data_IF_046130278561
#
_entry.id   IF_046130278561
#
_cell.length_a   1.000
_cell.length_b   1.000
_cell.length_c   1.000
_cell.angle_alpha   90.00
_cell.angle_beta   90.00
_cell.angle_gamma   90.00
#
_symmetry.space_group_name_H-M   'P 1'
#
loop_
_entity.id
_entity.type
_entity.pdbx_description
1 polymer ?
#
# COMPACT_ATOMS: atom_id res chain seq x y z
N UNK A 1 41.89 -23.99 -1.26
CA UNK A 1 40.77 -24.41 -1.22
C UNK A 1 39.63 -23.48 -0.79
N UNK A 2 38.65 -23.95 -1.41
CA UNK A 2 37.42 -22.36 -1.80
C UNK A 2 37.26 -21.84 -0.88
N UNK A 3 37.31 -20.26 -1.22
CA UNK A 3 37.01 -18.78 -0.58
C UNK A 3 35.06 -19.47 -0.43
N UNK A 4 34.20 -19.32 0.72
CA UNK A 4 32.94 -19.11 0.90
C UNK A 4 32.33 -18.05 0.27
N UNK A 5 31.40 -18.32 -1.03
CA UNK A 5 30.60 -17.23 -1.70
C UNK A 5 30.12 -16.25 -0.48
N UNK A 6 30.29 -15.33 -0.54
CA UNK A 6 29.85 -14.25 0.16
C UNK A 6 28.50 -14.22 -0.21
N UNK A 7 27.15 -14.67 -0.08
CA UNK A 7 25.78 -13.85 -1.20
C UNK A 7 26.08 -12.33 -1.30
N UNK A 8 25.66 -12.25 -2.71
CA UNK A 8 25.22 -10.88 -3.23
C UNK A 8 24.35 -10.27 -1.84
N UNK A 9 24.54 -8.93 -1.32
CA UNK A 9 23.85 -8.24 -0.80
C UNK A 9 22.54 -8.02 -1.26
N UNK A 10 21.43 -8.81 -0.83
CA UNK A 10 20.31 -8.83 -1.57
C UNK A 10 19.79 -7.47 -1.35
N UNK A 11 20.18 -6.25 -2.76
CA UNK A 11 19.89 -5.23 -2.84
C UNK A 11 18.24 -5.09 -2.80
N UNK A 12 17.66 -4.71 -1.45
CA UNK A 12 17.12 -4.36 -1.32
C UNK A 12 16.14 -3.22 -2.35
N UNK A 13 15.28 -3.74 -3.20
CA UNK A 13 14.23 -2.92 -4.00
C UNK A 13 13.81 -1.85 -3.59
N UNK A 14 13.92 -0.54 -3.51
CA UNK A 14 12.85 0.18 -3.06
C UNK A 14 11.52 0.06 -3.23
N UNK A 15 10.72 0.56 -2.35
CA UNK A 15 9.30 0.31 -2.68
C UNK A 15 8.95 1.45 -3.45
N UNK A 16 9.47 2.21 -4.03
CA UNK A 16 9.51 3.53 -4.84
C UNK A 16 8.69 2.32 -6.64
N UNK A 17 8.94 1.07 -6.90
CA UNK A 17 8.26 0.31 -7.85
C UNK A 17 7.02 0.14 -7.68
N UNK A 18 5.72 1.17 -7.94
CA UNK A 18 4.79 0.57 -7.78
C UNK A 18 4.51 0.03 -8.95
N UNK A 19 3.35 -1.06 -8.32
CA UNK A 19 2.42 -2.28 -8.81
C UNK A 19 2.01 -1.78 -10.01
N UNK A 20 2.29 -1.90 -10.97
CA UNK A 20 1.83 -1.43 -12.64
C UNK A 20 -0.09 -2.14 -12.25
N UNK A 21 -0.51 -2.95 -11.86
CA UNK A 21 -1.38 -3.62 -11.68
C UNK A 21 -2.57 -2.77 -11.05
N UNK A 22 -2.56 -2.28 -9.78
CA UNK A 22 -2.39 -1.61 -9.12
C UNK A 22 -3.04 0.21 -9.46
N UNK A 23 -1.65 0.57 -10.05
CA UNK A 23 -1.93 1.69 -10.44
C UNK A 23 -3.07 1.50 -11.33
N UNK A 24 -3.54 0.57 -12.48
CA UNK A 24 -4.49 0.90 -13.44
C UNK A 24 -5.88 0.22 -13.00
N UNK A 25 -5.80 -0.68 -11.64
CA UNK A 25 -6.93 -0.76 -11.13
C UNK A 25 -7.54 0.65 -10.38
N UNK A 26 -6.57 1.81 -10.09
CA UNK A 26 -7.28 2.79 -9.14
C UNK A 26 -7.62 3.73 -10.05
N UNK A 27 -6.77 3.92 -11.34
CA UNK A 27 -7.23 4.74 -12.43
C UNK A 27 -8.45 4.08 -13.31
N UNK A 28 -8.78 2.96 -13.12
CA UNK A 28 -10.25 2.66 -14.10
C UNK A 28 -11.28 2.62 -12.84
N UNK A 29 -10.63 2.72 -11.44
CA UNK A 29 -11.73 3.46 -10.65
C UNK A 29 -12.19 4.88 -10.40
N UNK A 30 -11.04 5.87 -10.73
CA UNK A 30 -11.44 7.16 -11.02
C UNK A 30 -12.49 7.58 -12.02
N UNK A 31 -11.82 6.96 -13.65
CA UNK A 31 -12.56 6.40 -14.43
C UNK A 31 -14.12 6.31 -14.59
N UNK A 32 -14.30 4.79 -13.40
CA UNK A 32 -15.65 4.50 -13.23
C UNK A 32 -16.66 5.38 -12.51
N UNK A 33 -15.82 6.75 -11.83
CA UNK A 33 -16.59 7.13 -10.46
C UNK A 33 -17.34 8.42 -11.47
N UNK A 34 -16.31 8.63 -12.72
CA UNK A 34 -16.90 9.91 -13.40
C UNK A 34 -16.16 10.79 -13.30
N UNK A 35 -15.23 10.76 -12.64
CA UNK A 35 -15.17 12.22 -12.04
C UNK A 35 -13.57 12.52 -13.06
N UNK A 36 -13.69 14.02 -13.01
CA UNK A 36 -12.52 14.57 -13.79
C UNK A 36 -12.01 15.43 -13.83
N UNK A 37 -10.50 15.12 -13.27
CA UNK A 37 -9.64 15.82 -12.57
C UNK A 37 -7.88 16.18 -13.53
N UNK A 38 -7.91 17.61 -13.59
CA UNK A 38 -6.96 18.00 -13.99
C UNK A 38 -5.71 16.93 -13.89
N UNK A 39 -4.49 16.69 -14.59
CA UNK A 39 -3.36 15.90 -14.82
C UNK A 39 -2.48 15.45 -13.58
N UNK A 40 -2.57 16.57 -12.79
CA UNK A 40 -1.65 17.20 -11.54
C UNK A 40 -2.74 16.41 -10.33
N UNK A 41 -3.89 16.86 -10.45
CA UNK A 41 -4.93 16.45 -8.88
C UNK A 41 -4.85 14.83 -9.07
N UNK A 42 -4.84 14.49 -10.71
CA UNK A 42 -4.74 12.94 -10.88
C UNK A 42 -3.99 12.01 -10.25
N UNK A 43 -3.14 12.98 -10.60
CA UNK A 43 -1.47 12.18 -9.95
C UNK A 43 -1.48 11.92 -8.51
N UNK A 44 -1.83 13.09 -7.76
CA UNK A 44 -1.67 13.04 -6.89
C UNK A 44 -3.16 12.40 -5.67
N UNK A 45 -4.29 12.36 -6.66
CA UNK A 45 -5.40 11.42 -6.33
C UNK A 45 -4.70 9.91 -6.06
N UNK A 46 -4.28 9.64 -7.14
CA UNK A 46 -3.92 8.25 -7.52
C UNK A 46 -2.54 7.84 -6.75
N UNK A 47 -1.66 8.48 -6.13
CA UNK A 47 -0.70 8.49 -5.04
C UNK A 47 -1.39 8.00 -3.94
N UNK A 48 -2.03 8.96 -3.44
CA UNK A 48 -3.08 8.78 -2.10
C UNK A 48 -3.51 7.63 -2.07
N UNK A 49 -4.31 7.29 -3.09
CA UNK A 49 -5.23 5.99 -3.32
C UNK A 49 -4.19 5.07 -3.64
N UNK A 50 -3.15 5.07 -4.02
CA UNK A 50 -2.16 3.88 -3.76
C UNK A 50 -1.36 3.92 -2.15
N UNK A 51 -1.72 4.82 -1.63
CA UNK A 51 -1.10 4.33 -0.19
C UNK A 51 -2.04 3.97 0.82
N UNK A 52 -3.17 4.53 0.58
CA UNK A 52 -4.36 3.65 1.10
C UNK A 52 -4.47 2.31 0.51
N UNK A 53 -4.14 1.78 -0.28
CA UNK A 53 -4.99 0.42 -1.28
C UNK A 53 -3.55 -0.59 -0.52
N UNK A 54 -2.62 0.31 -0.15
CA UNK A 54 -0.85 -0.41 0.19
C UNK A 54 -1.46 -1.27 2.01
N UNK A 55 -2.21 0.03 2.58
CA UNK A 55 -2.74 0.20 3.57
C UNK A 55 -3.31 -0.73 4.26
N UNK A 56 -4.60 -0.96 3.22
CA UNK A 56 -5.45 -1.44 3.32
C UNK A 56 -4.95 -3.24 2.99
N UNK A 57 -4.05 -3.21 1.63
CA UNK A 57 -3.68 -4.53 1.27
C UNK A 57 -2.95 -5.09 2.60
N UNK A 58 -1.64 -4.64 3.39
CA UNK A 58 -1.67 -5.19 4.24
C UNK A 58 -2.05 -5.75 5.44
N UNK A 59 -3.19 -4.55 6.08
CA UNK A 59 -4.30 -4.97 6.83
C UNK A 59 -4.61 -6.28 6.55
N UNK A 60 -5.17 -6.60 5.22
CA UNK A 60 -5.65 -7.68 4.77
C UNK A 60 -4.89 -8.86 5.18
N UNK A 61 -3.45 -8.67 4.62
CA UNK A 61 -2.17 -9.94 4.68
C UNK A 61 -2.15 -10.34 5.76
N UNK A 62 -2.31 -9.30 7.06
CA UNK A 62 -2.03 -9.77 8.62
C UNK A 62 -3.17 -10.52 9.06
N UNK A 63 -4.10 -10.25 8.21
CA UNK A 63 -5.25 -11.15 8.70
C UNK A 63 -5.59 -12.49 8.12
N UNK A 64 -5.27 -12.35 6.73
CA UNK A 64 -5.18 -13.35 6.33
C UNK A 64 -4.02 -14.98 6.84
N UNK A 65 -3.08 -14.15 7.36
CA UNK A 65 -1.77 -14.14 7.83
C UNK A 65 -2.86 -15.49 9.53
N UNK A 66 -2.46 -17.13 9.60
CA UNK A 66 -3.06 -17.89 10.33
C UNK A 66 -2.05 -17.06 11.77
N UNK A 67 -3.30 -17.44 12.89
CA UNK A 67 -2.82 -16.95 14.12
C UNK A 67 -1.84 -16.89 14.76
N UNK A 68 -0.86 -18.30 14.97
CA UNK A 68 0.25 -18.04 15.24
C UNK A 68 1.57 -16.98 14.32
N UNK A 69 1.11 -16.81 13.31
CA UNK A 69 1.96 -16.17 12.47
C UNK A 69 1.22 -14.76 12.49
N UNK A 70 0.78 -14.65 12.72
CA UNK A 70 -0.17 -13.22 13.22
C UNK A 70 0.90 -12.60 14.42
N UNK A 71 0.35 -13.81 15.26
CA UNK A 71 1.15 -12.73 16.60
C UNK A 71 2.58 -12.59 16.36
N UNK A 72 3.31 -13.55 15.69
CA UNK A 72 5.22 -13.22 15.28
C UNK A 72 5.09 -12.13 14.57
N UNK A 73 4.18 -11.41 13.86
CA UNK A 73 4.04 -10.86 12.65
C UNK A 73 4.41 -9.55 13.84
N UNK A 74 2.78 -9.73 14.57
CA UNK A 74 2.45 -8.17 15.50
C UNK A 74 3.53 -8.06 16.71
N UNK A 75 4.46 -9.18 17.02
CA UNK A 75 5.48 -9.06 17.91
C UNK A 75 6.78 -8.27 17.46
N UNK A 76 6.94 -8.55 15.97
CA UNK A 76 8.11 -8.20 15.06
C UNK A 76 7.88 -6.61 14.92
N UNK A 77 6.89 -6.23 14.78
CA UNK A 77 5.89 -4.86 14.48
C UNK A 77 6.04 -4.06 16.19
N UNK A 78 5.97 -4.85 17.07
CA UNK A 78 6.47 -3.89 18.46
C UNK A 78 8.01 -3.45 18.45
N UNK A 79 8.79 -3.71 17.97
CA UNK A 79 10.47 -3.65 17.91
C UNK A 79 10.64 -3.43 16.00
N UNK A 80 10.22 -1.93 16.03
CA UNK A 80 10.80 -1.64 14.51
C UNK A 80 12.10 -1.81 13.73
N UNK A 81 12.84 -2.09 14.86
CA UNK A 81 14.08 -1.86 14.28
C UNK A 81 14.62 -2.96 14.19
N UNK A 82 13.76 -4.54 14.26
CA UNK A 82 13.81 -5.83 14.08
C UNK A 82 12.86 -6.14 12.82
N UNK A 83 12.46 -5.06 12.02
CA UNK A 83 11.31 -5.83 11.31
C UNK A 83 12.32 -5.25 9.85
N UNK A 84 12.39 -6.04 9.47
CA UNK A 84 13.29 -6.73 8.14
C UNK A 84 12.36 -6.36 6.89
N UNK A 85 11.93 -5.64 5.93
CA UNK A 85 11.64 -5.89 4.80
C UNK A 85 11.33 -7.93 4.17
N UNK A 86 12.68 -7.98 4.30
CA UNK A 86 12.37 -9.27 3.95
C UNK A 86 12.10 -10.44 4.59
N UNK A 87 12.13 -10.06 6.10
CA UNK A 87 10.88 -11.37 6.85
C UNK A 87 10.01 -11.14 6.95
N UNK A 88 9.30 -9.70 6.18
CA UNK A 88 7.91 -9.18 6.45
C UNK A 88 7.59 -10.06 5.24
N UNK A 89 8.00 -9.68 3.79
CA UNK A 89 7.88 -10.60 2.94
C UNK A 89 8.04 -11.91 2.96
N UNK A 90 8.91 -12.57 3.51
CA UNK A 90 9.05 -14.41 3.82
C UNK A 90 7.95 -14.64 4.59
N UNK A 91 7.67 -14.17 5.64
CA UNK A 91 6.12 -14.34 6.50
C UNK A 91 5.09 -14.28 5.78
N UNK A 92 4.85 -13.48 4.69
CA UNK A 92 3.57 -13.32 4.02
C UNK A 92 3.29 -14.30 2.89
N UNK A 93 4.88 -14.26 2.29
CA UNK A 93 4.82 -15.19 0.84
C UNK A 93 4.70 -16.57 1.27
N UNK A 94 5.10 -17.25 2.36
CA UNK A 94 5.69 -18.39 2.96
C UNK A 94 4.14 -19.00 3.30
N UNK A 95 3.46 -17.87 4.02
CA UNK A 95 2.10 -18.49 4.80
C UNK A 95 0.69 -17.55 5.03
N UNK A 96 0.96 -17.07 4.07
CA UNK A 96 -0.64 -16.51 3.16
C UNK A 96 -0.77 -17.10 1.96
N UNK A 97 -1.92 -18.34 2.67
CA UNK A 97 -2.49 -18.78 1.76
C UNK A 97 -3.75 -18.21 0.69
N UNK A 98 -3.14 -18.21 -0.55
CA UNK A 98 -4.00 -17.73 -1.59
C UNK A 98 -3.99 -16.08 -1.51
N UNK A 99 -2.73 -15.37 -2.15
CA UNK A 99 -2.19 -13.74 -1.74
C UNK A 99 -3.51 -13.10 -2.98
N UNK A 100 -3.81 -13.90 -3.92
CA UNK A 100 -4.50 -13.76 -5.11
C UNK A 100 -6.51 -13.57 -4.38
N UNK A 101 -6.41 -14.36 -3.73
CA UNK A 101 -7.84 -14.26 -2.80
C UNK A 101 -8.23 -12.89 -1.53
N UNK A 102 -6.45 -12.62 -1.18
CA UNK A 102 -6.22 -11.37 -0.17
C UNK A 102 -6.01 -9.95 -1.23
N UNK A 103 -5.96 -10.21 -2.74
CA UNK A 103 -5.56 -9.22 -3.49
C UNK A 103 -7.03 -8.62 -3.83
N UNK A 104 -7.74 -9.70 -4.38
CA UNK A 104 -9.57 -9.38 -4.63
C UNK A 104 -10.06 -9.14 -3.82
N UNK A 105 -10.00 -9.60 -2.10
CA UNK A 105 -10.68 -8.94 -1.25
C UNK A 105 -10.25 -7.83 -0.71
N UNK A 106 -9.12 -7.22 -0.93
CA UNK A 106 -8.89 -5.88 -0.70
C UNK A 106 -9.43 -5.00 -1.72
N UNK A 107 -9.30 -4.78 -2.92
CA UNK A 107 -9.64 -4.62 -4.67
C UNK A 107 -11.03 -4.32 -3.93
N UNK A 108 -11.81 -5.42 -3.52
CA UNK A 108 -13.42 -5.51 -3.54
C UNK A 108 -14.03 -4.31 -2.33
N UNK A 109 -13.22 -4.27 -1.71
CA UNK A 109 -13.10 -3.54 -0.33
C UNK A 109 -13.12 -1.88 -0.75
N UNK A 110 -11.56 -1.52 -1.54
CA UNK A 110 -11.18 -0.39 -1.41
C UNK A 110 -12.61 0.00 -2.62
N UNK A 111 -12.76 -0.66 -3.49
CA UNK A 111 -13.85 -0.08 -4.70
C UNK A 111 -14.76 0.38 -3.59
N UNK A 112 -15.65 -0.49 -2.70
CA UNK A 112 -16.45 -0.31 -2.42
C UNK A 112 -16.26 0.84 -0.89
N UNK A 113 -15.62 1.37 -0.56
CA UNK A 113 -15.50 2.34 0.41
C UNK A 113 -14.52 3.89 -0.85
N UNK A 114 -14.33 3.33 -1.57
CA UNK A 114 -13.89 4.59 -2.61
C UNK A 114 -15.26 5.47 -3.07
N UNK A 115 -16.13 4.29 -3.79
CA UNK A 115 -17.33 4.40 -4.56
C UNK A 115 -18.65 5.32 -3.17
N UNK A 116 -18.65 4.63 -2.38
CA UNK A 116 -19.27 5.23 -1.12
C UNK A 116 -19.18 6.37 -0.80
N UNK A 117 -17.75 6.71 -0.47
CA UNK A 117 -16.90 8.04 -0.35
C UNK A 117 -17.13 9.43 -0.82
N UNK A 118 -17.14 10.68 -0.53
CA UNK A 118 -17.61 11.72 -1.16
C UNK A 118 -16.60 11.72 -2.43
N UNK A 119 -17.23 12.32 -3.05
CA UNK A 119 -16.05 12.85 -4.70
C UNK A 119 -14.40 13.45 -4.31
N UNK A 120 -13.90 12.90 -4.85
CA UNK A 120 -12.56 13.83 -4.61
C UNK A 120 -12.75 15.21 -4.86
N UNK A 121 -12.49 16.09 -3.88
CA UNK A 121 -12.49 17.40 -4.38
C UNK A 121 -10.59 18.25 -3.88
N UNK A 122 -10.12 18.10 -4.88
CA UNK A 122 -8.90 18.70 -4.85
C UNK A 122 -8.63 19.73 -3.68
N UNK A 123 -9.77 20.58 -3.57
CA UNK A 123 -9.12 22.09 -2.70
C UNK A 123 -9.61 21.24 -0.79
N UNK A 124 -10.09 19.73 -1.25
CA UNK A 124 -9.49 18.79 0.54
C UNK A 124 -8.33 18.82 0.48
N UNK A 125 -7.60 18.48 -0.25
CA UNK A 125 -6.13 18.77 -0.58
C UNK A 125 -5.09 19.69 -0.70
N UNK A 126 -5.77 21.12 -1.14
CA UNK A 126 -4.77 22.50 -0.71
C UNK A 126 -5.30 22.79 0.66
N UNK A 127 -3.79 22.95 1.38
CA UNK A 127 -4.00 22.72 2.66
C UNK A 127 -4.14 24.85 2.43
N UNK A 128 -4.72 25.28 3.79
CA UNK A 128 -5.00 26.66 3.43
C UNK A 128 -3.83 26.92 4.24
N UNK A 129 -3.09 27.59 2.87
CA UNK A 129 -1.36 28.37 3.39
C UNK A 129 -2.22 28.70 4.57
N UNK A 130 -1.62 28.28 5.37
CA UNK A 130 -1.23 29.53 6.83
C UNK A 130 -1.49 30.54 6.15
N UNK A 131 -2.30 31.40 7.17
CA UNK A 131 -2.41 32.66 6.75
C UNK A 131 -1.52 33.70 6.72
N UNK A 132 -0.84 34.29 6.08
CA UNK A 132 0.22 35.74 5.81
C UNK A 132 -0.18 36.34 6.67
N UNK A 133 0.48 36.53 8.18
CA UNK A 133 0.20 37.54 8.92
C UNK A 133 0.93 38.43 8.81
N UNK A 134 0.12 39.58 8.38
CA UNK A 134 0.53 40.86 8.40
C UNK A 134 0.29 41.41 9.36
N UNK A 135 1.16 41.59 10.06
CA UNK A 135 1.04 43.08 11.24
C UNK A 135 2.60 43.33 11.82
#
# INVERSE_FOLDING_TARGET
>A
MQTPISSPAEVATPLNVRNPYIVRFLKALVEKKGEQHSPEALKKLLDDMYKLFENLLGQNMVKALPEDKRAEYLELTKDLSKLSYKKVGEIFDKHVPHYQDVMKETMKQFTALYMKNRRFDPKDFEKPEEGSISS
#
